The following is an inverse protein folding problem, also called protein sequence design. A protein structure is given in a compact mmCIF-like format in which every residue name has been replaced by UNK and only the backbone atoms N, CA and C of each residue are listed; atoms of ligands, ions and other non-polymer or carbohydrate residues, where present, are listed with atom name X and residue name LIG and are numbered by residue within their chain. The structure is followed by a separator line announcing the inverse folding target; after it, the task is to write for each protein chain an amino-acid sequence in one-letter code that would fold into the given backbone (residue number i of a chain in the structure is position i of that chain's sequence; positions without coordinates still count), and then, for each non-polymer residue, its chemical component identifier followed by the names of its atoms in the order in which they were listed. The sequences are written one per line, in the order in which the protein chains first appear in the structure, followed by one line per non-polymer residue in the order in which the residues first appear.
data_IF_825311921940
#
_entry.id   IF_825311921940
#
_cell.length_a   1.000
_cell.length_b   1.000
_cell.length_c   1.000
_cell.angle_alpha   90.00
_cell.angle_beta   90.00
_cell.angle_gamma   90.00
#
_symmetry.space_group_name_H-M   'P 1'
#
loop_
_entity.id
_entity.type
_entity.pdbx_description
1 polymer ?
#
# COMPACT_ATOMS: atom_id res chain seq x y z
N UNK A 1 -2.71 -15.63 -5.68
CA UNK A 1 -4.11 -16.40 -4.65
C UNK A 1 -3.59 -15.61 -3.59
N UNK A 2 -2.19 -15.56 -3.06
CA UNK A 2 -1.82 -15.00 -1.35
C UNK A 2 -1.97 -13.62 -1.64
N UNK A 3 -1.92 -12.81 -2.34
CA UNK A 3 -2.20 -11.31 -2.67
C UNK A 3 -3.94 -11.52 -2.16
N UNK A 4 -4.66 -11.53 -2.43
CA UNK A 4 -5.97 -12.00 -2.28
C UNK A 4 -6.19 -12.50 -0.38
N UNK A 5 -5.74 -13.23 0.21
CA UNK A 5 -5.65 -13.59 1.46
C UNK A 5 -4.79 -12.72 2.20
N UNK A 6 -3.80 -11.69 2.08
CA UNK A 6 -3.23 -10.63 2.64
C UNK A 6 -4.37 -9.65 2.78
N UNK A 7 -4.86 -9.45 1.52
CA UNK A 7 -5.91 -8.52 1.54
C UNK A 7 -7.19 -8.47 2.66
N UNK A 8 -7.68 -9.94 2.44
CA UNK A 8 -8.54 -10.45 3.49
C UNK A 8 -8.33 -10.19 4.75
N UNK A 9 -7.07 -10.56 5.15
CA UNK A 9 -6.73 -10.69 6.16
C UNK A 9 -6.38 -8.85 6.94
N UNK A 10 -6.42 -8.17 5.95
CA UNK A 10 -6.31 -7.06 6.32
C UNK A 10 -6.99 -5.94 6.38
N UNK A 11 -8.41 -6.67 5.55
CA UNK A 11 -9.64 -5.63 5.60
C UNK A 11 -10.71 -6.61 7.02
N UNK A 12 -10.22 -7.54 7.61
CA UNK A 12 -10.82 -7.88 8.65
C UNK A 12 -10.38 -7.53 9.60
N UNK A 13 -9.27 -6.93 9.83
CA UNK A 13 -8.28 -5.94 10.82
C UNK A 13 -8.14 -6.70 12.30
N UNK A 14 -8.63 -7.73 12.93
CA UNK A 14 -8.35 -8.76 13.96
C UNK A 14 -7.35 -8.90 14.12
N UNK A 15 -6.09 -9.36 13.50
CA UNK A 15 -4.64 -9.28 13.85
C UNK A 15 -3.78 -8.71 12.87
N UNK A 16 -2.65 -8.18 13.70
CA UNK A 16 -1.53 -8.29 12.89
C UNK A 16 -1.23 -8.88 11.46
N UNK A 17 -0.38 -8.50 10.09
CA UNK A 17 -0.11 -9.36 9.36
C UNK A 17 1.38 -9.48 8.50
N UNK A 18 1.92 -10.43 8.65
CA UNK A 18 3.11 -10.53 8.30
C UNK A 18 3.16 -11.31 6.78
N UNK A 19 3.56 -10.27 5.63
CA UNK A 19 3.75 -11.30 4.58
C UNK A 19 5.19 -11.43 3.93
N UNK A 20 5.83 -12.30 3.77
CA UNK A 20 7.30 -12.68 3.04
C UNK A 20 6.93 -12.44 1.54
N UNK A 21 7.43 -12.18 0.52
CA UNK A 21 7.41 -12.79 -0.81
C UNK A 21 8.45 -12.31 -1.40
N UNK A 22 9.13 -12.49 -2.61
CA UNK A 22 10.28 -12.40 -3.36
C UNK A 22 9.99 -10.72 -4.33
N UNK A 23 11.01 -9.73 -4.21
CA UNK A 23 10.76 -8.79 -5.24
C UNK A 23 10.30 -9.31 -6.87
N UNK A 24 9.48 -8.55 -7.06
CA UNK A 24 8.75 -8.64 -8.38
C UNK A 24 7.80 -9.79 -8.36
N UNK A 25 7.04 -9.84 -7.07
CA UNK A 25 5.88 -10.92 -7.21
C UNK A 25 4.62 -10.13 -6.83
N UNK A 26 4.77 -8.73 -6.94
CA UNK A 26 3.74 -8.28 -6.45
C UNK A 26 2.90 -7.69 -5.23
N UNK A 27 3.99 -7.69 -4.15
CA UNK A 27 3.42 -7.40 -2.69
C UNK A 27 2.70 -6.03 -2.92
N UNK A 28 3.29 -5.35 -3.04
CA UNK A 28 2.36 -3.59 -3.61
C UNK A 28 1.32 -4.09 -4.14
N UNK A 29 0.82 -4.87 -4.38
CA UNK A 29 -0.68 -5.15 -5.13
C UNK A 29 -1.80 -5.94 -3.97
N UNK A 30 -1.18 -6.79 -2.88
CA UNK A 30 -1.56 -7.48 -2.13
C UNK A 30 -2.22 -6.26 -1.09
N UNK A 31 -1.55 -5.51 -0.58
CA UNK A 31 -2.32 -4.68 0.38
C UNK A 31 -3.18 -3.37 -0.01
N UNK A 32 -2.71 -3.03 -1.77
CA UNK A 32 -3.72 -2.49 -2.01
C UNK A 32 -5.22 -2.85 -2.57
N UNK A 33 -5.21 -3.96 -2.74
CA UNK A 33 -6.28 -4.53 -3.17
C UNK A 33 -7.35 -4.19 -1.84
N UNK A 34 -6.92 -4.16 -0.74
CA UNK A 34 -7.42 -3.35 0.70
C UNK A 34 -8.41 -2.13 0.28
N UNK A 35 -7.51 -0.96 0.03
CA UNK A 35 -8.22 0.08 -0.42
C UNK A 35 -9.08 0.52 -1.33
N UNK A 36 -9.45 -0.73 -1.90
CA UNK A 36 -11.06 -0.64 -2.67
C UNK A 36 -12.11 -1.22 -2.05
N UNK A 37 -12.14 -1.48 -0.61
CA UNK A 37 -13.19 -1.79 -0.28
C UNK A 37 -12.61 -1.25 1.44
N UNK A 38 -12.13 -0.36 1.70
CA UNK A 38 -11.99 0.45 3.15
C UNK A 38 -12.71 1.70 2.95
N UNK A 39 -12.91 2.07 3.69
CA UNK A 39 -13.64 3.30 3.91
C UNK A 39 -12.69 4.38 4.49
N UNK A 40 -11.16 4.03 4.62
CA UNK A 40 -10.74 5.04 5.04
C UNK A 40 -9.16 5.27 4.54
N UNK A 41 -8.01 5.79 5.18
CA UNK A 41 -6.36 5.58 5.13
C UNK A 41 -6.16 5.40 5.44
N UNK A 42 -4.83 4.74 4.31
CA UNK A 42 -3.64 4.01 4.29
C UNK A 42 -2.58 4.35 4.11
N UNK A 43 -2.03 3.99 5.36
CA UNK A 43 -0.12 4.71 5.77
C UNK A 43 0.88 3.78 5.08
N UNK A 44 1.49 4.23 4.56
CA UNK A 44 2.61 3.66 3.83
C UNK A 44 4.06 3.67 4.04
N UNK A 45 4.87 3.36 5.24
CA UNK A 45 6.24 3.35 5.39
C UNK A 45 6.76 3.25 4.56
N UNK A 46 7.62 3.55 3.96
CA UNK A 46 8.76 3.45 2.89
C UNK A 46 9.86 3.76 3.31
N UNK A 47 10.95 2.86 3.03
CA UNK A 47 12.51 3.58 3.11
C UNK A 47 12.83 4.52 2.59
N UNK A 48 12.80 4.43 1.73
CA UNK A 48 13.30 5.59 0.65
C UNK A 48 12.61 6.54 -0.07
N UNK A 49 12.15 8.02 -0.37
CA UNK A 49 11.64 8.98 -0.92
C UNK A 49 10.88 8.12 -2.08
N UNK A 50 11.83 7.73 -2.66
CA UNK A 50 12.01 7.75 -4.28
C UNK A 50 10.26 6.45 -4.50
N UNK A 51 10.23 5.58 -3.66
CA UNK A 51 9.15 4.55 -3.25
C UNK A 51 7.97 5.41 -3.00
N UNK A 52 7.85 5.76 -1.71
CA UNK A 52 6.07 6.74 -1.69
C UNK A 52 6.47 7.55 -2.80
N UNK A 53 6.88 8.53 -3.48
CA UNK A 53 6.68 9.20 -5.10
C UNK A 53 6.36 8.04 -6.10
N UNK A 54 6.77 6.91 -6.46
CA UNK A 54 6.43 5.76 -7.31
C UNK A 54 5.08 5.25 -6.86
N UNK A 55 4.89 4.73 -5.46
CA UNK A 55 3.36 4.13 -5.44
C UNK A 55 2.34 5.27 -5.02
N UNK A 56 2.77 6.63 -5.20
CA UNK A 56 1.42 7.88 -5.18
C UNK A 56 1.15 8.05 -6.91
N UNK A 57 2.59 7.96 -7.65
CA UNK A 57 1.77 8.02 -9.10
C UNK A 57 1.48 6.88 -9.54
N UNK A 58 1.41 6.09 -9.19
CA UNK A 58 0.89 4.43 -9.15
C UNK A 58 -0.82 4.56 -8.94
N UNK A 59 -0.71 4.87 -8.17
CA UNK A 59 -2.31 4.69 -7.17
C UNK A 59 -3.06 6.25 -7.72
N UNK A 60 -2.42 7.04 -8.47
CA UNK A 60 -2.84 8.35 -8.98
C UNK A 60 -3.31 7.65 -10.75
N UNK A 61 -2.31 6.46 -11.18
CA UNK A 61 -2.86 6.40 -12.70
C UNK A 61 -3.85 5.32 -12.79
N UNK A 62 -4.12 4.69 -11.31
CA UNK A 62 -5.58 3.65 -10.80
C UNK A 62 -6.46 4.49 -10.55
N UNK A 63 -6.55 6.15 -10.55
CA UNK A 63 -7.85 6.79 -10.37
C UNK A 63 -7.96 7.17 -8.66
N UNK A 64 -6.73 6.45 -8.17
CA UNK A 64 -6.50 6.86 -6.81
C UNK A 64 -5.94 7.67 -6.33
N UNK A 65 -6.62 8.73 -4.93
CA UNK A 65 -5.63 9.44 -4.34
C UNK A 65 -4.61 9.57 -3.34
N UNK A 66 -3.33 9.39 -3.67
CA UNK A 66 -2.53 9.56 -2.59
C UNK A 66 -1.74 10.48 -2.40
N UNK A 67 -0.69 10.58 -0.77
CA UNK A 67 -0.01 11.73 -1.04
C UNK A 67 1.35 11.24 -0.68
N UNK A 68 2.53 11.66 -1.24
CA UNK A 68 3.62 11.29 -0.39
C UNK A 68 4.34 12.32 0.28
N UNK A 69 4.69 11.61 1.99
CA UNK A 69 5.32 12.57 2.49
C UNK A 69 6.50 12.40 2.84
N UNK A 70 7.45 13.24 2.97
CA UNK A 70 8.50 13.46 2.97
C UNK A 70 9.40 14.86 3.53
N UNK A 71 10.40 14.87 4.20
CA UNK A 71 11.18 16.11 4.24
C UNK A 71 11.15 16.99 3.89
N UNK A 72 11.05 17.36 2.35
CA UNK A 72 11.00 17.89 1.28
C UNK A 72 9.27 18.72 1.38
N UNK A 73 8.65 17.68 1.67
CA UNK A 73 7.10 17.79 1.81
C UNK A 73 5.98 18.21 2.89
N UNK A 74 7.20 18.39 4.20
CA UNK A 74 6.38 18.42 5.74
C UNK A 74 6.68 19.51 6.11
N UNK A 75 5.80 20.74 5.58
CA UNK A 75 5.10 21.79 6.05
C UNK A 75 4.24 22.02 6.63
#
# INVERSE_FOLDING_TARGET
LWQLKVAEALLKGDHDVLCTAGTGMGKTLGFWIALLFCQGIQIVITPLNMLGKQNAASLARAGIRAISISSETAT
#
